data_IF_219841374557
#
_entry.id   IF_219841374557
#
_cell.length_a   1.000
_cell.length_b   1.000
_cell.length_c   1.000
_cell.angle_alpha   90.00
_cell.angle_beta   90.00
_cell.angle_gamma   90.00
#
_symmetry.space_group_name_H-M   'P 1'
#
loop_
_entity.id
_entity.type
_entity.pdbx_description
1 polymer ?
#
# COMPACT_ATOMS: atom_id res chain seq x y z
N UNK A 1 -28.18 4.08 31.16
CA UNK A 1 -27.29 3.47 30.60
C UNK A 1 -25.82 3.21 30.79
N UNK A 2 -25.49 1.68 31.32
CA UNK A 2 -24.61 1.40 31.44
C UNK A 2 -23.07 1.67 30.72
N UNK A 3 -22.11 2.41 31.78
CA UNK A 3 -20.83 2.85 30.76
C UNK A 3 -20.02 1.35 30.51
N UNK A 4 -19.28 1.40 29.26
CA UNK A 4 -18.17 0.35 28.70
C UNK A 4 -17.32 -0.04 29.71
N UNK A 5 -17.09 -1.34 30.35
CA UNK A 5 -16.83 -1.28 32.05
C UNK A 5 -17.70 -1.59 33.05
N UNK A 6 -18.78 -1.43 32.69
CA UNK A 6 -19.94 -2.07 34.07
C UNK A 6 -20.37 -2.90 34.62
N UNK A 7 -20.41 -3.10 35.61
CA UNK A 7 -20.81 -3.89 36.56
C UNK A 7 -22.25 -4.85 35.88
N UNK A 8 -21.44 -6.38 35.22
CA UNK A 8 -22.09 -7.00 34.07
C UNK A 8 -21.23 -7.49 32.65
N UNK A 9 -20.38 -6.66 32.24
CA UNK A 9 -19.54 -6.83 31.43
C UNK A 9 -18.12 -7.75 31.89
N UNK A 10 -17.59 -8.77 31.27
CA UNK A 10 -16.34 -8.74 31.15
C UNK A 10 -14.73 -8.00 31.18
N UNK A 11 -14.29 -7.91 32.65
CA UNK A 11 -13.67 -6.48 32.85
C UNK A 11 -11.77 -6.16 31.52
N UNK A 12 -12.12 -7.80 31.52
CA UNK A 12 -11.00 -7.64 30.54
C UNK A 12 -11.72 -8.81 29.20
N UNK A 13 -12.01 -8.22 28.45
CA UNK A 13 -12.53 -8.64 26.74
C UNK A 13 -11.57 -9.02 26.40
N UNK A 14 -10.67 -10.25 26.31
CA UNK A 14 -9.96 -11.14 25.56
C UNK A 14 -10.57 -11.00 24.19
N UNK A 15 -9.70 -10.60 23.44
CA UNK A 15 -10.05 -10.95 21.73
C UNK A 15 -9.93 -12.14 21.67
N UNK A 16 -10.49 -13.50 20.88
CA UNK A 16 -10.20 -14.63 20.10
C UNK A 16 -9.29 -14.59 19.01
N UNK A 17 -8.79 -15.29 18.62
CA UNK A 17 -8.01 -15.15 17.55
C UNK A 17 -8.95 -15.00 16.43
N UNK A 18 -10.08 -16.01 16.20
CA UNK A 18 -11.08 -16.18 15.16
C UNK A 18 -12.04 -15.22 15.27
N UNK A 19 -11.97 -14.02 16.37
CA UNK A 19 -12.67 -12.65 16.48
C UNK A 19 -12.10 -12.05 15.57
N UNK A 20 -10.33 -11.65 15.87
CA UNK A 20 -9.85 -10.65 14.88
C UNK A 20 -9.78 -11.22 13.20
N UNK A 21 -9.81 -12.73 12.99
CA UNK A 21 -9.84 -12.71 12.20
C UNK A 21 -11.15 -12.50 11.02
N UNK A 22 -11.93 -12.20 11.26
CA UNK A 22 -13.83 -11.93 10.79
C UNK A 22 -13.70 -10.86 10.99
N UNK A 23 -12.77 -9.92 11.71
CA UNK A 23 -12.92 -8.26 11.55
C UNK A 23 -12.94 -7.68 10.08
N UNK A 24 -11.69 -8.47 9.16
CA UNK A 24 -11.43 -7.75 8.18
C UNK A 24 -11.65 -8.38 6.98
N UNK A 25 -13.04 -8.70 6.50
CA UNK A 25 -12.37 -10.20 5.38
C UNK A 25 -12.02 -9.61 4.49
N UNK A 26 -11.24 -10.05 3.99
CA UNK A 26 -10.36 -10.18 2.79
C UNK A 26 -11.15 -9.67 1.32
N UNK A 27 -10.75 -8.55 0.65
CA UNK A 27 -11.31 -8.52 -0.57
C UNK A 27 -11.71 -9.52 -1.64
N UNK A 28 -12.89 -9.85 -2.22
CA UNK A 28 -12.94 -10.70 -2.77
C UNK A 28 -12.54 -10.81 -4.07
N UNK A 29 -11.40 -10.21 -4.50
CA UNK A 29 -10.21 -10.31 -5.83
C UNK A 29 -9.15 -10.53 -5.61
N UNK A 30 -9.13 -10.63 -4.34
CA UNK A 30 -7.45 -11.02 -3.62
C UNK A 30 -7.62 -12.41 -3.46
N UNK A 31 -6.82 -13.45 -4.22
CA UNK A 31 -6.59 -14.99 -3.63
C UNK A 31 -5.85 -14.68 -2.17
N UNK A 32 -6.19 -15.75 -1.02
CA UNK A 32 -5.78 -15.65 0.49
C UNK A 32 -4.14 -16.07 0.19
N UNK A 33 -3.28 -16.56 -0.98
CA UNK A 33 -1.70 -16.45 -1.40
C UNK A 33 -1.45 -15.46 -1.29
N UNK A 34 -1.64 -14.10 -1.76
CA UNK A 34 -1.43 -12.87 -1.77
C UNK A 34 -1.19 -12.05 -0.56
N UNK A 35 -0.21 -11.87 -0.09
CA UNK A 35 0.36 -10.94 0.70
C UNK A 35 0.65 -9.72 0.45
N UNK A 36 -0.14 -8.76 0.71
CA UNK A 36 -0.33 -7.17 -0.10
C UNK A 36 0.23 -6.33 1.29
N UNK A 37 0.91 -5.34 0.98
CA UNK A 37 1.50 -4.43 1.53
C UNK A 37 0.74 -3.74 2.73
N UNK A 38 1.54 -2.95 2.67
CA UNK A 38 0.58 -1.36 3.88
C UNK A 38 0.10 -1.07 2.68
N UNK A 39 -1.11 -0.13 3.08
CA UNK A 39 -1.75 0.69 2.46
C UNK A 39 -1.65 1.60 2.43
N UNK A 40 -1.65 2.85 0.70
CA UNK A 40 -1.07 3.47 0.19
C UNK A 40 -2.41 4.55 0.50
N UNK A 41 -2.24 5.68 0.96
CA UNK A 41 -2.72 6.92 0.98
C UNK A 41 -2.18 8.23 0.42
N UNK A 42 -3.58 9.11 -0.74
CA UNK A 42 -2.92 9.62 -1.41
C UNK A 42 -4.29 10.57 -1.33
N UNK A 43 -3.82 12.22 -1.43
CA UNK A 43 -4.81 12.81 -1.61
C UNK A 43 -5.44 13.33 -3.18
N UNK A 44 -6.40 13.09 -3.02
CA UNK A 44 -7.04 13.15 -4.64
C UNK A 44 -8.17 14.61 -4.90
N UNK A 45 -8.10 15.55 -6.15
CA UNK A 45 -9.42 16.81 -6.25
C UNK A 45 -10.58 16.20 -5.64
N UNK A 46 -11.10 17.16 -4.75
CA UNK A 46 -12.95 17.32 -4.33
C UNK A 46 -13.23 16.48 -5.58
N UNK A 47 -13.55 16.97 -6.36
CA UNK A 47 -14.48 16.04 -7.89
C UNK A 47 -14.48 14.50 -8.18
N UNK A 48 -13.27 14.73 -8.13
CA UNK A 48 -13.01 12.98 -8.44
C UNK A 48 -13.20 12.28 -6.90
N UNK A 49 -12.75 12.76 -5.88
CA UNK A 49 -13.03 12.40 -4.60
C UNK A 49 -14.48 11.53 -4.54
N UNK A 50 -15.38 12.28 -5.20
CA UNK A 50 -16.71 12.32 -4.83
C UNK A 50 -17.20 11.62 -6.07
N UNK A 51 -16.44 11.29 -6.83
CA UNK A 51 -17.30 10.38 -7.85
C UNK A 51 -16.80 8.63 -7.83
N UNK A 52 -15.24 8.84 -6.81
CA UNK A 52 -14.86 7.36 -6.62
C UNK A 52 -15.59 7.00 -5.03
N UNK A 53 -15.95 8.00 -4.41
CA UNK A 53 -17.20 7.20 -3.52
C UNK A 53 -18.39 7.39 -3.94
N UNK A 54 -18.96 7.34 -5.26
CA UNK A 54 -20.35 7.05 -5.80
C UNK A 54 -19.77 5.37 -6.20
N UNK A 55 -18.72 4.87 -5.88
CA UNK A 55 -18.56 3.67 -6.71
C UNK A 55 -18.85 2.44 -5.58
N UNK A 56 -20.05 1.73 -5.76
CA UNK A 56 -19.94 0.21 -4.35
C UNK A 56 -18.89 -0.73 -4.00
N UNK A 57 -17.90 -0.61 -5.01
CA UNK A 57 -16.96 -1.28 -4.87
C UNK A 57 -15.51 -0.46 -5.15
N UNK A 58 -15.17 0.49 -4.55
CA UNK A 58 -13.97 1.34 -4.65
C UNK A 58 -12.84 0.77 -4.64
N UNK A 59 -12.24 -0.14 -3.71
CA UNK A 59 -11.17 -0.56 -3.37
C UNK A 59 -11.35 -1.55 -4.15
N UNK A 60 -11.71 -2.43 -4.73
CA UNK A 60 -11.15 -3.20 -5.66
C UNK A 60 -11.02 -2.33 -7.27
N UNK A 61 -12.30 -1.45 -7.37
CA UNK A 61 -11.77 -0.48 -8.90
C UNK A 61 -10.24 0.07 -8.67
N UNK A 62 -10.37 0.78 -7.32
CA UNK A 62 -8.42 1.49 -7.32
C UNK A 62 -7.70 0.87 -7.07
N UNK A 63 -7.41 -0.54 -6.70
CA UNK A 63 -6.87 -1.57 -7.16
C UNK A 63 -6.22 -2.11 -8.26
N UNK A 64 -7.52 -2.40 -9.03
CA UNK A 64 -7.33 -2.31 -10.68
C UNK A 64 -6.80 -1.28 -10.99
N UNK A 65 -6.94 -0.17 -11.33
CA UNK A 65 -6.61 1.53 -11.60
C UNK A 65 -5.18 1.06 -11.72
N UNK A 66 -4.90 1.08 -10.20
CA UNK A 66 -3.46 1.21 -9.59
C UNK A 66 -2.41 0.12 -10.51
N UNK A 67 -2.50 -1.22 -10.40
CA UNK A 67 -1.87 -1.76 -10.66
C UNK A 67 -1.93 -1.50 -12.46
N UNK A 68 -3.21 -1.52 -13.17
CA UNK A 68 -3.01 -1.33 -14.77
C UNK A 68 -2.11 0.00 -14.80
N UNK A 69 -2.08 1.51 -14.26
CA UNK A 69 -0.89 2.13 -14.41
C UNK A 69 0.00 1.76 -14.02
N UNK A 70 0.40 0.87 -12.56
CA UNK A 70 1.95 0.88 -12.71
C UNK A 70 2.50 -0.54 -13.41
N UNK A 71 1.58 -1.50 -14.45
CA UNK A 71 1.97 -2.21 -15.11
C UNK A 71 2.59 -1.31 -16.04
N UNK A 72 2.07 -0.44 -16.71
CA UNK A 72 2.13 0.29 -17.71
C UNK A 72 2.98 1.02 -17.64
N UNK A 73 3.33 1.74 -16.70
CA UNK A 73 3.77 3.34 -16.26
C UNK A 73 5.68 2.71 -16.04
N UNK A 74 5.39 1.84 -14.60
CA UNK A 74 6.40 1.15 -14.32
C UNK A 74 7.25 0.16 -14.41
N UNK A 75 6.81 -0.87 -14.53
CA UNK A 75 7.37 -2.16 -14.90
C UNK A 75 6.86 -2.43 -16.73
N UNK A 76 6.93 -1.68 -17.38
CA UNK A 76 7.30 -1.62 -19.14
C UNK A 76 6.22 -2.56 -20.05
N UNK A 77 5.18 -3.48 -19.02
CA UNK A 77 4.33 -4.70 -19.71
C UNK A 77 3.08 -3.57 -20.17
N UNK A 78 3.54 -2.63 -21.70
CA UNK A 78 3.14 -2.63 -22.31
C UNK A 78 1.56 -3.53 -22.39
N UNK A 79 0.34 -3.84 -22.86
CA UNK A 79 0.26 -4.70 -24.21
C UNK A 79 0.55 -4.44 -25.46
N UNK A 80 1.52 -5.34 -25.83
CA UNK A 80 2.19 -4.85 -27.04
C UNK A 80 1.15 -6.04 -27.84
N UNK A 81 0.19 -4.55 -28.19
CA UNK A 81 -0.45 -4.90 -29.94
C UNK A 81 0.62 -4.64 -30.67
N UNK A 82 0.53 -5.82 -31.46
CA UNK A 82 2.32 -5.81 -32.45
C UNK A 82 2.94 -5.04 -32.51
N UNK A 83 3.69 -5.92 -32.71
CA UNK A 83 4.90 -5.77 -33.77
C UNK A 83 5.81 -7.03 -33.84
N UNK A 84 5.79 -7.96 -35.09
CA UNK A 84 6.07 -8.83 -36.09
C UNK A 84 7.29 -8.60 -36.24
N UNK A 85 8.63 -8.77 -35.68
CA UNK A 85 9.45 -9.42 -36.63
C UNK A 85 11.18 -9.19 -36.19
N UNK A 86 11.82 -10.40 -36.10
CA UNK A 86 12.59 -11.15 -35.51
C UNK A 86 13.97 -10.36 -36.25
N UNK A 87 15.22 -10.11 -35.49
CA UNK A 87 16.04 -11.38 -35.05
C UNK A 87 17.23 -10.90 -33.82
N UNK A 88 18.27 -12.05 -33.64
CA UNK A 88 18.34 -11.80 -32.26
C UNK A 88 20.21 -11.57 -32.69
N UNK A 89 20.98 -10.99 -31.45
CA UNK A 89 22.12 -11.27 -31.19
C UNK A 89 23.14 -10.74 -31.51
N UNK A 90 24.52 -9.92 -30.47
CA UNK A 90 25.60 -9.74 -30.46
C UNK A 90 26.09 -9.49 -29.20
N UNK A 91 26.56 -10.26 -29.23
CA UNK A 91 27.33 -10.37 -27.40
C UNK A 91 28.72 -9.27 -27.77
N UNK A 92 29.28 -8.43 -26.75
CA UNK A 92 30.57 -9.02 -26.32
C UNK A 92 31.26 -7.51 -25.40
N UNK A 93 32.15 -7.92 -24.99
CA UNK A 93 32.24 -7.32 -23.29
C UNK A 93 32.73 -6.37 -22.27
N UNK A 94 32.31 -6.24 -21.19
CA UNK A 94 33.53 -5.37 -19.94
C UNK A 94 34.15 -4.22 -20.27
N UNK A 95 34.39 -3.82 -18.97
CA UNK A 95 34.99 -3.17 -18.27
C UNK A 95 34.50 -1.35 -17.99
N UNK A 96 34.21 -0.58 -16.44
CA UNK A 96 35.40 -0.99 -15.60
C UNK A 96 35.06 0.42 -14.52
N UNK A 97 35.12 0.02 -13.43
CA UNK A 97 35.85 1.10 -12.42
C UNK A 97 34.65 2.21 -11.73
N UNK A 98 34.42 2.52 -10.64
CA UNK A 98 35.37 2.52 -9.66
C UNK A 98 34.37 3.60 -8.69
N UNK A 99 34.85 3.22 -7.20
CA UNK A 99 34.61 3.92 -5.57
C UNK A 99 33.57 4.58 -5.55
N UNK A 100 32.62 3.87 -4.43
CA UNK A 100 32.39 4.68 -2.99
C UNK A 100 33.68 5.43 -2.31
N UNK A 101 33.39 6.34 -1.74
CA UNK A 101 31.74 6.33 -0.70
C UNK A 101 31.75 7.91 -0.15
N UNK A 102 30.53 8.26 0.90
CA UNK A 102 30.41 9.07 1.75
C UNK A 102 29.34 10.41 0.96
N UNK A 103 28.61 11.14 1.83
CA UNK A 103 28.34 10.82 3.13
C UNK A 103 27.09 12.27 3.32
N UNK A 104 25.67 11.57 4.35
CA UNK A 104 25.52 12.99 4.83
C UNK A 104 23.84 11.96 5.41
N UNK A 105 23.74 11.51 6.81
CA UNK A 105 22.56 10.82 7.61
C UNK A 105 22.41 12.48 8.28
N UNK A 106 21.10 12.62 7.65
CA UNK A 106 19.85 13.66 8.49
C UNK A 106 19.86 13.49 9.29
N UNK A 107 19.87 13.66 10.49
CA UNK A 107 18.92 13.23 11.74
C UNK A 107 17.93 14.28 12.06
N UNK A 108 16.63 13.70 11.96
CA UNK A 108 15.24 14.64 11.85
C UNK A 108 15.25 15.06 13.44
N UNK A 109 15.08 16.17 13.58
CA UNK A 109 15.23 16.80 14.92
C UNK A 109 14.20 16.58 15.70
N UNK A 110 14.38 16.24 16.62
CA UNK A 110 12.69 16.09 17.50
C UNK A 110 12.24 17.00 18.01
N UNK A 111 11.09 17.74 18.04
CA UNK A 111 10.63 18.54 18.65
C UNK A 111 10.32 18.50 20.15
N UNK A 112 10.61 18.75 21.29
CA UNK A 112 10.35 18.41 22.33
C UNK A 112 9.18 19.28 22.54
N UNK A 113 8.21 18.33 23.43
CA UNK A 113 6.52 19.29 24.05
C UNK A 113 6.85 20.07 25.02
N UNK A 114 6.62 20.62 25.37
CA UNK A 114 6.46 21.46 26.92
C UNK A 114 5.89 21.10 27.84
N UNK A 115 6.08 20.52 29.00
CA UNK A 115 5.48 19.76 29.85
C UNK A 115 4.36 21.17 30.56
N UNK A 116 2.72 20.18 30.41
CA UNK A 116 1.68 21.27 31.10
C UNK A 116 1.55 21.53 32.65
N UNK A 117 1.69 22.65 33.04
CA UNK A 117 1.87 22.95 34.09
C UNK A 117 0.67 22.34 34.73
N UNK A 118 0.51 21.95 35.93
CA UNK A 118 -0.39 21.47 37.53
C UNK A 118 -1.11 22.32 37.47
#
# INVERSE_FOLDING_TARGET
MKRKGSIGGNPNPVQTPEFLAKQFPPAPDVPPTVKLGEPICVAVPLPIDAEIRRLKNRSIWLRRVIIEAAQRELMGNAPQAGLEDAKPGLDDPILGTTTKPGAAEVKPKRRVRKPKEA
#
